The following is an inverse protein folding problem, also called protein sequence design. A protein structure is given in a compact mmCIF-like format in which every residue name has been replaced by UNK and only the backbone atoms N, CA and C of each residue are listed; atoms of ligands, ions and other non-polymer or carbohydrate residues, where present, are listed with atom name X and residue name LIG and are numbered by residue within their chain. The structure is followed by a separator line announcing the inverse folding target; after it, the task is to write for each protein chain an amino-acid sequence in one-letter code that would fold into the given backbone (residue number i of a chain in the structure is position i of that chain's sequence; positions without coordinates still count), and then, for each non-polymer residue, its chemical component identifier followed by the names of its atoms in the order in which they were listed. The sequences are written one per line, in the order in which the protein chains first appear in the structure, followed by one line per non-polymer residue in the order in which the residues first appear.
data_IF_977952261811
#
_entry.id   IF_977952261811
#
_cell.length_a   1.000
_cell.length_b   1.000
_cell.length_c   1.000
_cell.angle_alpha   90.00
_cell.angle_beta   90.00
_cell.angle_gamma   90.00
#
_symmetry.space_group_name_H-M   'P 1'
#
loop_
_entity.id
_entity.type
_entity.pdbx_description
1 polymer ?
#
# COMPACT_ATOMS: atom_id res chain seq x y z
N UNK A 1 -19.36 -2.93 -23.16
CA UNK A 1 -19.63 -1.60 -23.24
C UNK A 1 -18.43 -1.53 -23.42
N UNK A 2 -18.38 0.09 -24.43
CA UNK A 2 -17.08 0.61 -25.10
C UNK A 2 -16.30 1.78 -23.90
N UNK A 3 -15.27 1.60 -24.13
CA UNK A 3 -14.10 2.53 -23.09
C UNK A 3 -14.59 4.12 -22.79
N UNK A 4 -15.40 4.53 -23.26
CA UNK A 4 -16.40 5.60 -23.26
C UNK A 4 -17.27 5.55 -22.14
N UNK A 5 -18.32 3.95 -22.52
CA UNK A 5 -19.38 3.48 -21.50
C UNK A 5 -19.11 3.40 -20.08
N UNK A 6 -18.05 2.98 -19.55
CA UNK A 6 -17.41 2.77 -18.70
C UNK A 6 -16.81 4.37 -18.01
N UNK A 7 -16.08 5.15 -18.88
CA UNK A 7 -15.87 6.19 -18.19
C UNK A 7 -16.85 7.16 -17.25
N UNK A 8 -17.90 6.71 -18.36
CA UNK A 8 -19.08 7.71 -18.15
C UNK A 8 -19.99 6.76 -16.83
N UNK A 9 -19.72 5.94 -16.51
CA UNK A 9 -20.60 4.99 -15.05
C UNK A 9 -18.98 5.64 -14.29
N UNK A 10 -17.65 5.29 -14.01
CA UNK A 10 -17.36 5.99 -13.51
C UNK A 10 -17.43 7.19 -12.84
N UNK A 11 -17.22 8.21 -13.81
CA UNK A 11 -17.99 9.80 -13.69
C UNK A 11 -19.11 9.75 -12.91
N UNK A 12 -20.10 9.13 -13.35
CA UNK A 12 -21.39 9.13 -12.64
C UNK A 12 -20.96 8.56 -10.99
N UNK A 13 -20.50 7.37 -10.93
CA UNK A 13 -20.08 6.61 -9.24
C UNK A 13 -19.29 8.14 -8.57
N UNK A 14 -18.14 8.64 -8.96
CA UNK A 14 -17.49 9.40 -8.59
C UNK A 14 -18.56 10.84 -8.24
N UNK A 15 -19.39 11.67 -9.23
CA UNK A 15 -20.35 12.46 -8.95
C UNK A 15 -21.15 12.32 -7.67
N UNK A 16 -21.71 10.84 -7.84
CA UNK A 16 -22.76 10.81 -6.65
C UNK A 16 -21.44 10.53 -5.28
N UNK A 17 -20.20 10.60 -5.05
CA UNK A 17 -19.85 9.98 -3.66
C UNK A 17 -19.46 11.98 -3.65
N UNK A 18 -19.34 12.71 -4.38
CA UNK A 18 -18.64 14.36 -4.39
C UNK A 18 -19.91 14.87 -4.17
N UNK A 19 -21.18 14.22 -4.19
CA UNK A 19 -22.33 15.19 -4.22
C UNK A 19 -22.75 14.71 -2.76
N UNK A 20 -22.27 13.93 -1.47
CA UNK A 20 -22.59 13.79 -0.39
C UNK A 20 -21.23 14.37 0.63
N UNK A 21 -20.33 15.61 -0.30
CA UNK A 21 -20.11 16.15 0.69
C UNK A 21 -20.88 17.38 1.35
N UNK A 22 -20.13 17.20 2.63
CA UNK A 22 -20.98 18.01 3.88
C UNK A 22 -21.50 16.84 4.64
N UNK A 23 -21.76 15.75 4.52
CA UNK A 23 -21.77 14.49 5.28
C UNK A 23 -21.00 13.88 5.44
N UNK A 24 -19.75 13.86 4.81
CA UNK A 24 -18.78 12.62 4.78
C UNK A 24 -17.45 13.17 5.48
N UNK A 25 -17.81 13.48 6.62
CA UNK A 25 -16.37 14.04 7.91
C UNK A 25 -15.38 13.78 7.20
N UNK A 26 -14.67 12.62 6.78
CA UNK A 26 -13.56 11.93 7.02
C UNK A 26 -12.65 12.50 5.03
N UNK A 27 -14.15 12.44 4.24
CA UNK A 27 -13.23 13.04 3.21
C UNK A 27 -13.54 14.58 2.73
N UNK A 28 -14.29 14.93 3.61
CA UNK A 28 -14.53 16.84 3.73
C UNK A 28 -13.31 16.85 4.56
N UNK A 29 -12.65 16.40 5.56
CA UNK A 29 -11.28 16.91 6.35
C UNK A 29 -9.97 16.38 5.17
N UNK A 30 -10.18 15.43 4.81
CA UNK A 30 -9.06 15.12 3.87
C UNK A 30 -8.85 16.18 3.02
N UNK A 31 -9.71 16.08 2.32
CA UNK A 31 -9.87 17.40 1.02
C UNK A 31 -9.66 19.18 1.54
N UNK A 32 -10.25 19.11 3.04
CA UNK A 32 -9.82 20.52 3.16
C UNK A 32 -8.35 20.71 4.01
N UNK A 33 -7.83 19.34 4.02
CA UNK A 33 -6.27 19.52 4.97
C UNK A 33 -5.23 19.97 3.68
N UNK A 34 -5.99 20.02 2.25
CA UNK A 34 -4.89 20.28 0.84
C UNK A 34 -4.06 21.55 0.82
N UNK A 35 -4.80 22.56 1.47
CA UNK A 35 -3.87 24.16 1.65
C UNK A 35 -2.92 23.96 2.85
N UNK A 36 -3.21 23.51 3.48
CA UNK A 36 -2.27 23.09 4.85
C UNK A 36 -1.14 22.16 4.32
N UNK A 37 -1.32 21.08 4.22
CA UNK A 37 -0.11 19.95 3.72
C UNK A 37 0.27 20.87 2.79
N UNK A 38 0.25 21.20 1.78
CA UNK A 38 0.96 22.07 0.83
C UNK A 38 1.53 23.32 1.10
N UNK A 39 1.22 24.08 1.91
CA UNK A 39 1.63 25.27 2.68
C UNK A 39 3.07 24.60 3.74
N UNK A 40 3.12 23.92 4.31
CA UNK A 40 3.86 23.08 4.51
C UNK A 40 4.93 22.09 3.98
N UNK A 41 4.81 21.50 3.01
CA UNK A 41 5.62 20.30 2.37
C UNK A 41 6.04 20.56 0.67
N UNK A 42 5.52 21.59 0.09
CA UNK A 42 5.47 22.34 -1.28
C UNK A 42 7.03 22.79 -1.20
N UNK A 43 6.84 24.02 -0.35
CA UNK A 43 8.30 24.81 0.15
C UNK A 43 9.61 23.93 0.15
N UNK A 44 9.57 22.95 1.07
CA UNK A 44 10.53 21.36 1.13
C UNK A 44 11.00 20.66 0.49
N UNK A 45 9.80 20.59 -0.80
CA UNK A 45 10.42 19.60 -1.69
C UNK A 45 10.52 20.43 -2.93
N UNK A 46 10.57 22.00 -3.34
CA UNK A 46 10.97 22.38 -3.94
C UNK A 46 12.41 22.28 -4.43
N UNK A 47 12.27 22.65 -6.08
CA UNK A 47 13.39 22.17 -6.99
C UNK A 47 14.77 22.56 -5.70
N UNK A 48 14.96 23.75 -5.93
CA UNK A 48 15.75 24.33 -5.48
C UNK A 48 15.89 24.29 -3.80
N UNK A 49 15.27 23.39 -2.91
CA UNK A 49 15.46 23.45 -1.61
C UNK A 49 15.79 22.17 -1.05
N UNK A 50 15.86 21.21 -2.67
CA UNK A 50 16.25 20.47 -2.12
C UNK A 50 17.70 19.70 -1.86
N UNK A 51 18.97 20.35 -1.92
CA UNK A 51 19.60 20.49 -1.72
C UNK A 51 19.80 20.68 0.46
N UNK A 52 18.81 21.91 0.90
CA UNK A 52 18.93 21.54 2.10
C UNK A 52 17.36 20.48 3.13
N UNK A 53 17.22 19.63 2.04
CA UNK A 53 16.49 18.23 2.80
C UNK A 53 16.93 17.59 3.77
N UNK A 54 15.94 17.69 4.91
CA UNK A 54 16.35 16.74 6.11
C UNK A 54 16.04 15.85 6.10
N UNK A 55 16.46 14.46 6.94
CA UNK A 55 15.34 13.49 7.11
C UNK A 55 14.59 13.76 7.92
N UNK A 56 14.38 14.32 8.95
CA UNK A 56 12.89 14.96 9.70
C UNK A 56 12.08 15.14 9.20
N UNK A 57 12.78 16.35 8.03
CA UNK A 57 11.51 17.08 6.98
C UNK A 57 10.99 15.75 6.04
N UNK A 58 11.90 15.10 5.41
CA UNK A 58 10.84 13.79 4.92
C UNK A 58 10.33 12.87 5.86
N UNK A 59 10.86 12.49 6.76
CA UNK A 59 10.07 11.67 7.33
C UNK A 59 8.74 12.75 8.08
N UNK A 60 8.55 13.55 8.46
CA UNK A 60 8.02 14.39 8.73
C UNK A 60 6.58 14.45 7.79
N UNK A 61 6.93 14.65 6.64
CA UNK A 61 5.93 14.45 4.79
C UNK A 61 5.29 13.08 5.22
N UNK A 62 6.09 11.59 5.41
CA UNK A 62 5.70 10.56 5.66
C UNK A 62 4.75 10.26 6.81
N UNK A 63 5.04 11.21 7.68
CA UNK A 63 3.90 10.73 8.57
C UNK A 63 2.25 11.07 8.40
N UNK A 64 1.34 10.59 8.64
CA UNK A 64 0.09 10.71 8.65
C UNK A 64 -0.52 11.88 9.46
N UNK A 65 -0.22 11.52 10.82
CA UNK A 65 -0.27 13.07 11.47
C UNK A 65 -0.42 14.51 10.52
N UNK A 66 0.88 14.55 9.69
CA UNK A 66 1.24 15.70 8.97
C UNK A 66 1.10 15.74 7.78
N UNK A 67 0.93 14.37 7.25
CA UNK A 67 0.42 14.42 5.49
C UNK A 67 -1.18 14.70 5.47
N UNK A 68 -1.82 14.13 6.33
CA UNK A 68 -3.53 13.50 6.50
C UNK A 68 -3.90 13.37 5.23
N UNK A 69 -3.25 12.98 4.43
CA UNK A 69 -3.96 11.76 2.90
C UNK A 69 -3.48 10.22 3.52
N UNK A 70 -1.83 10.36 3.13
CA UNK A 70 -1.64 8.83 2.94
C UNK A 70 -0.87 8.16 4.32
N UNK A 71 -1.74 7.21 4.41
CA UNK A 71 -1.71 6.08 5.89
C UNK A 71 -0.15 5.27 5.58
N UNK A 72 0.35 5.05 6.37
CA UNK A 72 1.15 3.77 6.51
C UNK A 72 2.40 4.03 5.33
N UNK A 73 2.95 5.69 5.48
CA UNK A 73 4.00 6.23 5.12
C UNK A 73 5.57 6.53 5.94
N UNK A 74 4.89 6.06 6.83
CA UNK A 74 5.80 6.97 8.25
C UNK A 74 6.86 5.86 8.59
N UNK A 75 6.19 3.98 8.89
CA UNK A 75 7.05 3.39 8.24
C UNK A 75 8.70 3.09 7.18
N UNK A 76 8.10 4.16 6.00
CA UNK A 76 9.29 3.76 5.13
C UNK A 76 10.11 4.89 5.71
N UNK A 77 9.77 6.09 6.36
CA UNK A 77 10.70 6.70 6.73
C UNK A 77 12.22 6.32 7.36
N UNK A 78 13.04 5.39 8.03
CA UNK A 78 14.02 5.18 8.26
C UNK A 78 14.86 4.31 7.17
N UNK A 79 13.78 3.78 6.44
CA UNK A 79 14.78 2.86 5.39
C UNK A 79 14.56 4.32 3.78
N UNK A 80 14.04 5.14 3.98
CA UNK A 80 14.07 6.16 2.88
C UNK A 80 15.29 7.15 3.00
N UNK A 81 15.43 8.12 4.69
CA UNK A 81 16.30 8.54 4.50
C UNK A 81 17.52 7.80 5.10
N UNK A 82 17.82 6.44 5.10
CA UNK A 82 19.42 6.14 5.24
C UNK A 82 20.32 6.52 4.56
N UNK A 83 20.11 7.39 2.88
CA UNK A 83 20.87 8.02 2.09
C UNK A 83 20.10 9.46 1.99
N UNK A 84 20.98 10.15 2.38
CA UNK A 84 20.10 11.57 2.27
C UNK A 84 20.55 12.09 0.80
N UNK A 85 22.28 11.82 0.68
CA UNK A 85 22.50 12.03 -0.43
C UNK A 85 21.45 11.44 -2.29
N UNK A 86 21.77 9.95 -1.87
CA UNK A 86 20.90 9.57 -2.54
C UNK A 86 19.27 9.76 -2.94
N UNK A 87 18.75 10.20 -1.71
CA UNK A 87 17.18 10.75 -1.90
C UNK A 87 17.08 12.13 -2.40
N UNK A 88 18.10 13.13 -1.72
CA UNK A 88 18.26 14.32 -2.34
C UNK A 88 18.34 14.12 -4.30
N UNK A 89 18.95 13.43 -4.75
CA UNK A 89 19.74 13.52 -5.96
C UNK A 89 18.39 12.78 -6.86
N UNK A 90 17.64 11.43 -6.01
CA UNK A 90 16.51 10.85 -6.87
C UNK A 90 14.99 11.82 -6.78
N UNK A 91 15.07 12.98 -5.54
CA UNK A 91 13.49 13.96 -5.87
C UNK A 91 14.51 14.90 -6.86
N UNK A 92 15.65 15.68 -6.84
CA UNK A 92 15.88 16.14 -8.26
C UNK A 92 15.69 15.71 -9.34
N UNK A 93 16.19 14.65 -9.78
CA UNK A 93 15.42 13.77 -10.67
C UNK A 93 13.97 13.31 -11.57
N UNK A 94 13.45 13.57 -10.07
CA UNK A 94 12.10 13.40 -9.80
C UNK A 94 11.30 14.42 -10.75
N UNK A 95 11.51 15.79 -9.87
CA UNK A 95 11.06 17.21 -9.94
C UNK A 95 11.68 17.99 -11.44
N UNK A 96 12.14 17.23 -12.15
CA UNK A 96 12.84 17.65 -13.44
C UNK A 96 12.27 17.95 -14.58
N UNK A 97 11.12 18.99 -14.61
CA UNK A 97 10.26 19.51 -15.88
C UNK A 97 10.62 19.41 -16.72
N UNK A 98 12.19 19.89 -16.95
CA UNK A 98 13.16 19.63 -18.55
C UNK A 98 12.71 17.92 -18.99
N UNK A 99 12.14 16.91 -18.63
CA UNK A 99 12.25 15.44 -18.95
C UNK A 99 10.85 15.19 -19.18
N UNK A 100 10.33 14.56 -19.49
CA UNK A 100 9.09 13.65 -19.30
C UNK A 100 8.47 12.53 -18.40
N UNK A 101 7.61 12.89 -17.73
CA UNK A 101 7.52 12.43 -16.43
C UNK A 101 7.78 10.56 -16.46
N UNK A 102 7.41 10.33 -17.57
CA UNK A 102 7.60 8.95 -17.90
C UNK A 102 9.34 8.44 -17.71
N UNK A 103 10.15 9.10 -18.41
CA UNK A 103 11.87 9.15 -18.38
C UNK A 103 12.18 9.29 -16.93
N UNK A 104 11.75 10.31 -16.13
CA UNK A 104 11.83 10.77 -14.64
C UNK A 104 11.73 9.20 -14.04
N UNK A 105 10.52 8.80 -14.00
CA UNK A 105 10.00 7.44 -13.21
C UNK A 105 10.77 6.48 -13.35
N UNK A 106 10.73 6.33 -14.97
CA UNK A 106 11.99 4.99 -15.49
C UNK A 106 13.22 5.09 -15.11
N UNK A 107 13.71 6.40 -14.48
CA UNK A 107 15.09 6.23 -13.85
C UNK A 107 15.39 6.21 -12.79
N UNK A 108 13.96 6.43 -12.05
CA UNK A 108 14.35 6.18 -10.75
C UNK A 108 14.14 4.55 -10.10
N UNK A 109 12.90 3.69 -10.86
CA UNK A 109 11.90 2.75 -10.88
C UNK A 109 12.52 1.59 -12.40
N UNK A 110 14.21 2.01 -12.38
CA UNK A 110 14.55 0.73 -13.46
C UNK A 110 14.32 -0.62 -13.20
N UNK A 111 13.53 -0.91 -14.17
CA UNK A 111 12.68 -2.31 -14.22
C UNK A 111 11.93 -2.80 -12.91
N UNK A 112 11.07 -1.95 -12.70
CA UNK A 112 10.42 -1.58 -11.40
C UNK A 112 10.91 -1.75 -10.09
N UNK A 113 12.55 -1.29 -9.84
CA UNK A 113 12.71 -1.53 -8.94
C UNK A 113 13.39 -0.01 -8.40
N UNK A 114 13.16 0.62 -6.79
CA UNK A 114 13.08 1.74 -6.69
C UNK A 114 14.78 1.79 -6.06
N UNK A 115 15.44 2.92 -7.21
CA UNK A 115 17.01 3.04 -6.86
C UNK A 115 17.15 3.32 -5.44
N UNK A 116 16.41 4.01 -4.71
CA UNK A 116 16.57 4.48 -3.25
C UNK A 116 15.59 3.40 -2.25
N UNK A 117 16.37 2.75 -1.34
CA UNK A 117 15.31 1.70 -1.24
C UNK A 117 13.67 1.99 -0.65
N UNK A 118 12.70 1.49 -0.66
CA UNK A 118 11.40 2.21 -0.22
C UNK A 118 10.72 3.45 -0.80
N UNK A 119 11.51 3.97 -2.17
CA UNK A 119 11.20 4.94 -2.40
C UNK A 119 10.80 4.64 -3.87
N UNK A 120 9.03 4.60 -3.77
CA UNK A 120 8.77 4.05 -5.30
C UNK A 120 7.80 4.97 -5.59
N UNK A 121 6.59 4.82 -6.48
CA UNK A 121 5.31 5.54 -6.62
C UNK A 121 4.65 5.88 -6.08
N UNK A 122 4.24 4.91 -5.00
CA UNK A 122 3.28 5.17 -3.57
C UNK A 122 3.83 6.59 -3.33
N UNK A 123 4.84 7.05 -3.15
CA UNK A 123 5.82 7.98 -2.27
C UNK A 123 6.25 9.41 -3.35
N UNK A 124 7.03 8.78 -4.56
CA UNK A 124 7.20 9.49 -5.35
C UNK A 124 5.83 10.56 -5.85
N UNK A 125 5.00 9.94 -5.94
CA UNK A 125 3.67 10.46 -6.80
C UNK A 125 2.81 11.74 -6.13
N UNK A 126 2.63 11.09 -4.87
CA UNK A 126 2.30 12.37 -3.69
C UNK A 126 3.23 13.55 -3.23
N UNK A 127 4.47 13.47 -3.86
CA UNK A 127 5.35 14.56 -3.41
C UNK A 127 5.31 15.07 -5.12
N UNK A 128 4.69 14.67 -5.83
CA UNK A 128 4.77 15.23 -7.06
C UNK A 128 3.34 16.34 -7.19
N UNK A 129 2.54 15.31 -6.57
CA UNK A 129 1.11 16.20 -6.57
C UNK A 129 0.95 17.53 -5.69
N UNK A 130 1.76 17.12 -4.51
CA UNK A 130 2.12 18.25 -3.04
C UNK A 130 2.93 19.88 -4.23
N UNK A 131 4.04 19.12 -4.73
CA UNK A 131 4.99 20.10 -5.53
C UNK A 131 3.99 20.73 -6.89
N UNK A 132 3.47 20.15 -7.85
CA UNK A 132 2.83 20.19 -9.15
C UNK A 132 0.99 19.78 -9.09
N UNK A 133 0.60 20.34 -8.20
CA UNK A 133 -1.14 19.89 -7.85
C UNK A 133 -1.73 20.10 -9.20
N UNK A 134 -1.42 20.68 -10.39
CA UNK A 134 -2.20 20.27 -11.15
C UNK A 134 -2.25 19.70 -12.71
N UNK A 135 -0.94 18.94 -12.28
CA UNK A 135 0.08 17.61 -13.43
C UNK A 135 -0.05 16.53 -12.73
N UNK A 136 0.17 15.96 -11.75
CA UNK A 136 0.15 14.73 -11.26
C UNK A 136 -0.59 13.92 -10.51
N UNK A 137 -1.19 13.17 -10.51
CA UNK A 137 -1.86 12.70 -9.32
C UNK A 137 -1.34 11.58 -8.87
N UNK A 138 -1.60 10.58 -7.74
CA UNK A 138 -1.00 9.97 -6.57
C UNK A 138 -1.25 8.49 -7.77
N UNK A 139 -0.40 7.68 -7.84
CA UNK A 139 -0.77 6.65 -8.17
C UNK A 139 -0.28 5.79 -6.74
N UNK A 140 -0.94 4.61 -6.24
CA UNK A 140 -0.69 3.68 -5.15
C UNK A 140 -1.29 2.51 -5.37
N UNK A 141 -1.75 1.98 -4.60
CA UNK A 141 -2.45 0.52 -4.28
C UNK A 141 -3.99 0.94 -4.55
N UNK A 142 -4.42 1.93 -3.55
CA UNK A 142 -5.41 2.60 -3.00
C UNK A 142 -6.54 2.88 -4.83
N UNK A 143 -5.74 3.92 -5.50
CA UNK A 143 -5.80 4.12 -6.72
C UNK A 143 -5.89 3.00 -7.78
N UNK A 144 -5.23 2.25 -7.53
CA UNK A 144 -5.74 0.64 -9.05
C UNK A 144 -6.81 0.35 -7.96
N UNK A 145 -7.38 -0.29 -7.07
CA UNK A 145 -8.27 -0.83 -6.59
C UNK A 145 -9.46 -0.08 -6.85
N UNK A 146 -9.34 1.31 -6.72
CA UNK A 146 -10.63 1.87 -6.90
C UNK A 146 -10.83 1.92 -8.46
N UNK A 147 -9.87 2.27 -9.26
CA UNK A 147 -10.25 2.07 -10.61
C UNK A 147 -10.50 0.93 -10.99
N UNK A 148 -9.93 -0.22 -10.68
CA UNK A 148 -10.59 -1.59 -10.99
C UNK A 148 -11.89 -1.84 -10.44
N UNK A 149 -11.86 -1.36 -9.69
CA UNK A 149 -13.73 -1.44 -8.61
C UNK A 149 -14.52 -0.39 -10.04
N UNK A 150 -13.99 0.47 -10.31
CA UNK A 150 -15.09 1.42 -10.97
C UNK A 150 -14.60 1.02 -12.93
N UNK A 151 -14.09 -0.29 -12.91
CA UNK A 151 -13.96 -0.74 -14.65
C UNK A 151 -13.33 0.37 -15.17
N UNK A 152 -12.24 1.15 -14.71
CA UNK A 152 -11.49 2.27 -15.79
C UNK A 152 -9.82 1.87 -15.56
N UNK A 153 -9.67 0.79 -14.53
CA UNK A 153 -8.20 0.37 -14.47
C UNK A 153 -7.54 -0.18 -16.19
N UNK A 154 -6.74 1.03 -16.90
CA UNK A 154 -6.31 0.88 -17.57
C UNK A 154 -5.16 -0.18 -18.12
N UNK A 155 -5.44 -1.00 -19.77
CA UNK A 155 -4.53 -1.96 -20.00
C UNK A 155 -3.42 -1.71 -20.19
N UNK A 156 -2.25 -2.18 -20.07
CA UNK A 156 -1.18 -2.56 -20.43
C UNK A 156 -0.57 -3.30 -21.22
N UNK A 157 0.21 -2.95 -21.72
CA UNK A 157 0.82 -3.90 -22.88
C UNK A 157 2.27 -4.23 -22.17
N UNK A 158 2.29 -5.49 -22.40
CA UNK A 158 3.18 -6.68 -21.89
C UNK A 158 5.30 -5.79 -21.61
N UNK A 159 5.68 -5.17 -20.88
CA UNK A 159 6.96 -4.86 -20.91
C UNK A 159 6.90 -3.64 -20.80
N UNK A 160 5.61 -2.71 -20.59
CA UNK A 160 5.39 -1.60 -20.81
C UNK A 160 6.45 -0.86 -19.28
N UNK A 161 7.18 0.40 -19.61
CA UNK A 161 8.01 0.69 -18.02
C UNK A 161 6.63 1.22 -17.14
N UNK A 162 7.10 1.63 -16.19
CA UNK A 162 6.86 2.26 -15.17
C UNK A 162 6.29 3.46 -15.05
N UNK A 163 7.17 4.12 -15.80
CA UNK A 163 6.85 5.81 -16.37
C UNK A 163 5.81 5.63 -17.43
N UNK A 164 6.29 4.90 -18.28
CA UNK A 164 5.03 4.96 -19.78
C UNK A 164 3.68 4.63 -18.98
N UNK A 165 3.60 3.64 -17.81
CA UNK A 165 2.10 3.09 -16.98
C UNK A 165 1.99 4.27 -16.32
N UNK A 166 2.56 5.26 -15.68
CA UNK A 166 2.04 6.32 -14.91
C UNK A 166 1.59 7.61 -16.31
N UNK A 167 2.09 7.51 -17.02
CA UNK A 167 1.88 8.44 -18.07
C UNK A 167 0.32 8.36 -18.47
N UNK A 168 0.21 7.09 -18.93
CA UNK A 168 -1.34 6.54 -18.97
C UNK A 168 -2.17 7.13 -18.25
N UNK A 169 -1.88 6.79 -16.77
CA UNK A 169 -2.64 6.32 -15.80
C UNK A 169 -3.31 8.06 -15.19
N UNK A 170 -1.91 8.91 -15.18
CA UNK A 170 -2.11 9.87 -15.35
C UNK A 170 -2.49 11.03 -16.36
N UNK A 171 -2.80 10.70 -17.30
CA UNK A 171 -3.74 11.34 -18.41
C UNK A 171 -5.14 10.63 -18.22
N UNK A 172 -5.74 10.10 -17.82
CA UNK A 172 -7.22 9.75 -18.06
C UNK A 172 -7.32 10.09 -16.40
N UNK A 173 -6.42 10.06 -15.42
CA UNK A 173 -6.96 10.65 -14.10
C UNK A 173 -7.00 12.95 -14.50
N UNK A 174 -6.43 13.33 -15.20
CA UNK A 174 -6.27 14.70 -15.79
C UNK A 174 -7.67 14.84 -16.52
N UNK A 175 -8.32 13.61 -17.29
CA UNK A 175 -9.33 13.65 -17.78
C UNK A 175 -10.47 13.80 -16.99
N UNK A 176 -10.65 13.07 -15.74
CA UNK A 176 -11.46 12.80 -14.66
C UNK A 176 -11.31 14.20 -14.46
N UNK A 177 -10.34 14.72 -13.68
CA UNK A 177 -10.48 15.94 -13.04
C UNK A 177 -11.63 16.98 -14.03
N UNK A 178 -10.88 16.97 -15.23
CA UNK A 178 -11.80 18.10 -15.87
C UNK A 178 -12.82 18.01 -16.17
N UNK A 179 -13.59 16.46 -16.59
CA UNK A 179 -14.96 16.19 -16.39
C UNK A 179 -15.76 16.07 -15.23
N UNK A 180 -15.30 16.27 -14.25
CA UNK A 180 -15.85 16.41 -12.97
C UNK A 180 -15.52 18.02 -11.94
N UNK A 181 -14.85 18.97 -12.96
CA UNK A 181 -14.49 20.20 -12.75
C UNK A 181 -13.85 20.55 -11.25
N UNK A 182 -12.95 19.11 -10.83
CA UNK A 182 -12.21 19.00 -9.66
C UNK A 182 -11.13 19.27 -9.87
N UNK A 183 -10.47 19.13 -8.51
CA UNK A 183 -8.54 19.25 -8.64
C UNK A 183 -8.12 17.78 -8.06
N UNK A 184 -6.77 17.31 -8.59
CA UNK A 184 -6.21 15.64 -8.28
C UNK A 184 -6.07 15.71 -7.14
N UNK A 185 -6.17 16.60 -5.90
CA UNK A 185 -6.17 16.88 -4.30
C UNK A 185 -7.62 15.49 -3.92
N UNK A 186 -8.54 16.73 -4.50
CA UNK A 186 -10.21 15.78 -4.37
C UNK A 186 -10.07 14.42 -5.04
N UNK A 187 -9.66 14.72 -6.04
CA UNK A 187 -9.68 12.99 -6.47
C UNK A 187 -9.25 12.14 -5.95
N UNK A 188 -7.67 12.15 -5.50
CA UNK A 188 -7.01 11.22 -4.64
C UNK A 188 -8.27 10.87 -3.20
N UNK A 189 -8.98 12.05 -2.55
CA UNK A 189 -9.86 11.82 -1.57
C UNK A 189 -11.02 11.12 -2.21
N UNK A 190 -11.39 11.03 -3.25
CA UNK A 190 -12.56 9.95 -4.02
C UNK A 190 -11.89 9.00 -3.95
N UNK A 191 -10.76 8.36 -4.53
CA UNK A 191 -9.96 7.37 -4.70
C UNK A 191 -10.15 6.25 -3.18
N UNK A 192 -9.71 7.10 -2.26
CA UNK A 192 -9.89 6.51 -0.76
C UNK A 192 -11.38 6.09 -0.62
N UNK A 193 -12.00 6.71 -1.39
CA UNK A 193 -13.83 6.60 -0.44
C UNK A 193 -13.88 5.05 -1.56
N UNK A 194 -13.95 5.51 -2.96
CA UNK A 194 -14.54 4.08 -3.56
C UNK A 194 -13.69 2.85 -2.89
N UNK A 195 -12.57 2.77 -2.13
CA UNK A 195 -11.95 1.46 -2.03
C UNK A 195 -12.28 1.31 -0.64
N UNK A 196 -12.78 2.07 0.29
CA UNK A 196 -13.19 2.18 1.66
C UNK A 196 -14.65 2.00 2.04
N UNK A 197 -15.28 1.84 0.90
CA UNK A 197 -16.79 1.53 0.42
C UNK A 197 -16.76 -0.17 -0.38
N UNK A 198 -16.13 -0.41 -0.81
CA UNK A 198 -15.88 -1.49 -1.52
C UNK A 198 -14.77 -2.81 -0.71
N UNK A 199 -14.28 -2.36 0.35
CA UNK A 199 -14.14 -3.00 1.29
C UNK A 199 -14.86 -3.76 2.52
N UNK A 200 -15.59 -2.61 2.97
CA UNK A 200 -17.03 -2.99 3.75
C UNK A 200 -15.75 -2.57 4.93
N UNK A 201 -15.57 -1.94 4.75
CA UNK A 201 -14.63 -1.47 6.30
C UNK A 201 -15.37 -0.24 7.04
N UNK A 202 -16.77 -0.30 7.81
CA UNK A 202 -17.19 0.42 8.56
C UNK A 202 -15.98 1.80 9.17
N UNK A 203 -16.70 3.06 8.63
CA UNK A 203 -16.04 4.29 9.56
C UNK A 203 -15.61 4.16 10.94
N UNK A 204 -16.45 3.00 11.83
CA UNK A 204 -16.08 2.67 13.16
C UNK A 204 -15.30 2.14 13.59
N UNK A 205 -14.58 1.41 12.58
CA UNK A 205 -13.01 0.74 13.28
C UNK A 205 -12.33 1.08 13.27
N UNK A 206 -11.99 2.64 13.35
CA UNK A 206 -11.17 3.56 13.38
C UNK A 206 -10.52 5.08 14.67
N UNK A 207 -11.30 4.67 15.44
CA UNK A 207 -11.27 5.68 16.69
C UNK A 207 -10.30 5.06 17.23
N UNK A 208 -8.71 4.28 16.62
CA UNK A 208 -8.09 4.55 18.21
C UNK A 208 -7.57 6.14 18.56
N UNK A 209 -7.91 6.44 20.05
CA UNK A 209 -7.50 7.60 20.42
C UNK A 209 -8.64 9.04 20.69
N UNK A 210 -9.66 8.39 21.56
CA UNK A 210 -9.61 9.33 22.95
C UNK A 210 -9.95 7.89 23.96
N UNK A 211 -8.47 8.28 25.27
CA UNK A 211 -8.98 7.53 26.23
C UNK A 211 -10.07 8.26 27.02
N UNK A 212 -11.16 7.74 27.27
CA UNK A 212 -12.26 7.56 28.26
C UNK A 212 -12.19 6.76 29.08
N UNK A 213 -11.21 7.38 30.60
CA UNK A 213 -10.96 6.53 31.31
C UNK A 213 -12.49 7.01 31.96
N UNK A 214 -13.30 6.09 32.17
CA UNK A 214 -14.37 5.99 33.48
C UNK A 214 -14.78 4.60 34.22
N UNK A 215 -14.08 4.21 35.26
CA UNK A 215 -13.63 2.50 36.08
C UNK A 215 -15.00 1.87 36.14
N UNK A 216 -14.16 0.74 35.75
CA UNK A 216 -14.82 -0.54 37.09
C UNK A 216 -13.33 -1.37 36.88
N UNK A 217 -12.99 -2.18 37.97
CA UNK A 217 -11.47 -2.57 38.50
C UNK A 217 -12.02 -4.03 38.27
N UNK A 218 -10.92 -4.89 37.57
CA UNK A 218 -10.93 -6.20 37.47
C UNK A 218 -9.42 -6.44 36.79
N UNK A 219 -8.36 -7.27 37.63
CA UNK A 219 -7.10 -7.63 37.58
C UNK A 219 -6.14 -7.10 36.90
N UNK A 220 -5.06 -5.78 37.54
CA UNK A 220 -4.12 -5.10 36.18
C UNK A 220 -2.98 -5.70 36.24
N UNK A 221 -2.91 -6.97 35.64
CA UNK A 221 -1.48 -7.48 35.45
C UNK A 221 -1.22 -8.26 33.68
N UNK A 222 -2.34 -8.53 32.86
CA UNK A 222 -2.77 -9.20 31.72
C UNK A 222 -2.89 -8.10 30.25
N UNK A 223 -3.14 -7.32 30.77
CA UNK A 223 -3.68 -5.99 29.98
C UNK A 223 -2.73 -5.11 29.17
N UNK A 224 -1.49 -4.82 30.25
CA UNK A 224 -0.18 -4.40 29.71
C UNK A 224 0.66 -5.00 28.33
N UNK A 225 0.84 -6.62 28.99
CA UNK A 225 1.31 -6.83 28.26
C UNK A 225 0.78 -7.67 26.49
N UNK A 226 -0.59 -7.62 26.39
CA UNK A 226 -1.51 -7.42 25.25
C UNK A 226 -1.38 -6.20 24.55
N UNK A 227 -1.24 -5.00 25.32
CA UNK A 227 -1.55 -4.04 24.58
C UNK A 227 0.09 -3.53 23.88
N UNK A 228 1.35 -4.14 24.70
CA UNK A 228 2.51 -4.27 24.29
C UNK A 228 2.60 -5.15 23.00
N UNK A 229 1.80 -6.16 22.70
CA UNK A 229 1.89 -7.46 22.45
C UNK A 229 0.61 -6.79 20.69
N UNK A 230 0.02 -5.78 20.78
CA UNK A 230 -0.69 -5.71 20.12
C UNK A 230 -0.35 -4.05 19.29
N UNK A 231 1.12 -3.48 20.00
CA UNK A 231 1.41 -2.82 19.01
C UNK A 231 2.54 -3.56 18.02
N UNK A 232 3.17 -4.18 17.99
CA UNK A 232 4.23 -5.42 17.39
C UNK A 232 3.35 -5.93 16.26
N UNK A 233 2.59 -6.60 16.92
CA UNK A 233 1.33 -6.95 15.94
C UNK A 233 0.93 -6.44 14.69
N UNK A 234 1.14 -4.91 14.65
CA UNK A 234 0.49 -4.37 14.10
C UNK A 234 1.85 -3.93 12.65
N UNK A 235 2.61 -4.49 13.24
CA UNK A 235 4.01 -4.26 12.38
C UNK A 235 4.23 -5.96 11.35
N UNK A 236 3.42 -7.01 12.01
CA UNK A 236 4.12 -8.31 11.34
C UNK A 236 4.30 -8.27 10.07
N UNK A 237 3.43 -7.64 9.36
CA UNK A 237 3.34 -7.45 7.78
C UNK A 237 4.77 -7.46 7.38
N UNK A 238 4.79 -5.73 7.65
CA UNK A 238 6.33 -4.76 7.57
C UNK A 238 7.77 -5.38 7.83
N UNK A 239 7.75 -6.38 9.10
CA UNK A 239 8.83 -6.88 9.63
C UNK A 239 8.84 -7.67 9.11
N UNK A 240 8.16 -8.65 8.14
CA UNK A 240 8.38 -9.56 7.07
C UNK A 240 9.17 -8.98 6.00
N UNK A 241 8.76 -7.77 5.25
CA UNK A 241 9.22 -6.94 3.86
C UNK A 241 10.01 -6.74 4.30
N UNK A 242 10.74 -6.37 5.42
CA UNK A 242 12.05 -5.35 6.05
C UNK A 242 13.20 -5.97 6.15
N UNK A 243 13.07 -7.61 6.33
CA UNK A 243 13.74 -9.08 6.91
C UNK A 243 13.87 -10.14 6.49
N UNK A 244 12.83 -9.93 5.04
CA UNK A 244 12.45 -10.80 4.19
C UNK A 244 14.02 -11.62 3.99
N UNK A 245 14.60 -11.39 3.54
CA UNK A 245 15.82 -12.12 2.97
C UNK A 245 16.67 -12.52 4.50
N UNK A 246 16.27 -12.10 5.40
CA UNK A 246 16.96 -13.01 7.11
C UNK A 246 16.01 -13.72 7.45
N UNK A 247 14.74 -14.06 6.82
CA UNK A 247 13.65 -15.14 7.73
C UNK A 247 14.27 -15.97 6.83
N UNK A 248 13.80 -17.69 6.80
CA UNK A 248 13.66 -18.55 6.37
C UNK A 248 13.19 -18.49 5.06
N UNK A 249 11.68 -17.95 5.49
CA UNK A 249 10.80 -17.99 3.60
C UNK A 249 12.14 -16.95 2.99
N UNK A 250 12.79 -15.92 2.96
CA UNK A 250 13.89 -15.50 2.05
C UNK A 250 14.99 -16.13 1.53
N UNK A 251 15.45 -17.27 2.29
CA UNK A 251 16.54 -18.17 2.24
C UNK A 251 16.03 -18.63 0.81
N UNK A 252 14.08 -19.28 0.43
CA UNK A 252 13.84 -20.04 -0.50
C UNK A 252 13.18 -19.28 -1.58
N UNK A 253 12.71 -18.39 -0.59
CA UNK A 253 11.26 -17.76 -1.72
C UNK A 253 12.05 -16.08 -2.02
N UNK A 254 11.63 -15.67 -3.24
CA UNK A 254 11.79 -14.31 -2.95
C UNK A 254 10.71 -13.39 -3.63
N UNK A 255 10.48 -12.10 -2.91
CA UNK A 255 9.02 -11.44 -3.19
C UNK A 255 9.05 -10.98 -4.55
N UNK A 256 7.59 -11.35 -4.51
CA UNK A 256 7.33 -10.85 -6.18
C UNK A 256 7.07 -9.90 -6.26
N UNK A 257 7.80 -8.66 -6.73
CA UNK A 257 7.95 -7.32 -7.23
C UNK A 257 6.59 -7.15 -8.52
N UNK A 258 5.88 -6.65 -7.86
CA UNK A 258 5.30 -5.81 -9.27
C UNK A 258 5.82 -4.54 -9.87
N UNK A 259 5.92 -4.04 -11.38
CA UNK A 259 6.84 -3.14 -11.43
C UNK A 259 6.02 -1.87 -10.77
N UNK A 260 7.42 -1.11 -10.02
CA UNK A 260 6.69 0.24 -9.25
C UNK A 260 6.08 0.45 -8.15
N UNK A 261 5.72 -0.89 -8.05
CA UNK A 261 5.05 -0.75 -6.16
C UNK A 261 6.31 -0.71 -4.86
N UNK A 262 5.14 0.23 -4.10
CA UNK A 262 6.28 0.68 -3.07
C UNK A 262 5.90 0.05 -1.05
N UNK A 263 4.52 -0.26 -1.60
CA UNK A 263 4.38 -1.18 -0.58
C UNK A 263 5.10 -2.56 -0.31
N UNK A 264 5.98 -2.66 -1.43
CA UNK A 264 7.27 -3.55 -1.63
C UNK A 264 6.68 -4.69 -1.41
N UNK A 265 7.86 -5.61 -2.57
CA UNK A 265 8.13 -6.90 -2.37
C UNK A 265 7.09 -7.63 -2.15
N UNK A 266 5.96 -7.56 -3.00
CA UNK A 266 4.38 -8.62 -3.12
C UNK A 266 3.46 -8.70 -2.33
N UNK A 267 3.43 -7.08 -1.30
CA UNK A 267 2.70 -7.00 -0.42
C UNK A 267 1.12 -6.39 -1.09
N UNK A 268 0.38 -7.02 -0.36
CA UNK A 268 -1.38 -6.30 -0.23
C UNK A 268 -1.33 -6.19 -1.53
N UNK A 269 -1.36 -7.43 -2.53
CA UNK A 269 -1.96 -7.34 -4.22
C UNK A 269 -3.81 -7.14 -3.95
N UNK A 270 -3.92 -6.25 -5.11
CA UNK A 270 -5.08 -5.83 -5.03
C UNK A 270 -5.70 -6.97 -6.09
N UNK A 271 -6.72 -7.73 -6.00
CA UNK A 271 -7.37 -8.88 -6.83
C UNK A 271 -8.59 -8.76 -6.85
N UNK A 272 -9.30 -9.01 -7.81
CA UNK A 272 -11.30 -8.54 -7.88
C UNK A 272 -11.55 -10.07 -6.77
N UNK A 273 -10.78 -11.08 -6.38
CA UNK A 273 -11.15 -11.55 -5.16
C UNK A 273 -10.69 -11.43 -3.77
N UNK A 274 -9.99 -10.49 -3.71
CA UNK A 274 -9.25 -9.93 -2.36
C UNK A 274 -7.70 -9.63 -2.40
N UNK A 275 -7.82 -9.10 -1.26
CA UNK A 275 -6.16 -8.81 -1.31
C UNK A 275 -5.40 -9.47 -0.15
N UNK A 276 -4.22 -9.63 -1.31
CA UNK A 276 -3.37 -11.03 -1.17
C UNK A 276 -1.83 -10.10 -0.11
N UNK A 277 -1.64 -11.25 0.95
CA UNK A 277 -1.25 -10.34 2.17
C UNK A 277 0.88 -10.08 1.35
N UNK A 278 0.74 -11.22 1.16
CA UNK A 278 2.47 -11.35 0.60
C UNK A 278 2.29 -12.58 -0.92
N UNK A 279 3.08 -12.34 -1.70
CA UNK A 279 3.60 -13.23 -3.11
C UNK A 279 4.39 -13.14 -3.55
N UNK A 280 4.81 -14.58 -3.25
CA UNK A 280 6.57 -15.01 -3.59
C UNK A 280 7.11 -15.68 -4.48
N UNK A 281 7.77 -15.47 -5.39
CA UNK A 281 8.53 -17.01 -6.06
C UNK A 281 9.70 -17.77 -5.51
N UNK A 282 9.77 -18.78 -5.78
CA UNK A 282 10.64 -19.83 -5.54
C UNK A 282 11.82 -19.54 -6.32
N UNK A 283 13.07 -19.46 -5.28
CA UNK A 283 14.09 -18.68 -6.26
C UNK A 283 14.58 -19.77 -7.26
N UNK A 284 14.45 -20.86 -7.28
CA UNK A 284 14.97 -22.11 -7.79
C UNK A 284 14.22 -23.28 -8.96
N UNK A 285 12.73 -23.12 -8.23
CA UNK A 285 12.03 -23.92 -8.58
C UNK A 285 10.46 -23.42 -9.00
N UNK A 286 10.03 -23.77 -10.09
CA UNK A 286 8.84 -22.93 -11.08
C UNK A 286 7.42 -23.30 -9.70
N UNK A 287 7.64 -22.50 -9.07
CA UNK A 287 6.46 -22.34 -7.56
C UNK A 287 6.11 -21.26 -7.03
N UNK A 288 5.20 -20.84 -7.30
CA UNK A 288 4.62 -19.44 -6.16
C UNK A 288 3.91 -19.80 -5.13
N UNK A 289 4.35 -18.91 -4.05
CA UNK A 289 3.89 -18.88 -2.79
C UNK A 289 3.12 -17.58 -2.41
N UNK A 290 1.37 -18.05 -2.05
CA UNK A 290 0.86 -17.02 -1.63
C UNK A 290 0.56 -17.37 -0.14
N UNK A 291 0.77 -16.05 0.96
CA UNK A 291 1.02 -15.72 1.97
C UNK A 291 -0.11 -14.78 2.67
N UNK A 292 -0.75 -15.10 3.55
CA UNK A 292 -1.91 -15.14 4.08
C UNK A 292 -1.41 -14.80 5.71
N UNK A 293 -1.63 -13.28 6.02
CA UNK A 293 -0.83 -13.18 7.57
C UNK A 293 -1.94 -12.77 8.04
N UNK A 294 -2.60 -13.90 9.88
CA UNK A 294 -3.24 -13.26 10.67
C UNK A 294 -2.52 -12.43 11.82
N UNK A 295 -2.49 -11.58 12.66
CA UNK A 295 -1.94 -10.86 14.01
C UNK A 295 -2.61 -11.45 14.75
N UNK A 296 -3.88 -12.46 14.94
CA UNK A 296 -3.81 -12.98 16.03
C UNK A 296 -4.29 -14.86 15.73
N UNK A 297 -5.48 -15.07 15.55
CA UNK A 297 -5.60 -16.41 15.39
C UNK A 297 -5.94 -16.89 14.62
N UNK A 298 -5.61 -17.69 13.69
CA UNK A 298 -6.10 -18.52 12.60
C UNK A 298 -6.85 -19.51 12.66
N UNK A 299 -8.19 -19.57 11.91
CA UNK A 299 -8.88 -20.37 12.09
C UNK A 299 -9.60 -20.83 10.42
N UNK A 300 -10.40 -22.10 10.23
CA UNK A 300 -10.86 -22.37 9.20
C UNK A 300 -11.39 -21.96 7.94
N UNK A 301 -11.84 -20.41 8.52
CA UNK A 301 -12.10 -18.91 7.27
C UNK A 301 -10.54 -18.52 6.42
N UNK A 302 -9.67 -18.77 7.45
CA UNK A 302 -8.34 -18.38 6.77
C UNK A 302 -8.17 -19.13 5.67
N UNK A 303 -8.21 -20.83 5.87
CA UNK A 303 -8.28 -21.65 4.95
C UNK A 303 -9.28 -21.16 3.46
N UNK A 304 -10.29 -20.83 3.43
CA UNK A 304 -11.20 -20.29 2.26
C UNK A 304 -10.56 -19.35 1.69
N UNK A 305 -9.86 -18.26 2.47
CA UNK A 305 -9.50 -17.04 1.99
C UNK A 305 -8.41 -17.50 1.13
N UNK A 306 -7.19 -17.97 1.99
CA UNK A 306 -6.12 -18.32 1.13
C UNK A 306 -6.17 -19.29 -0.16
N UNK A 307 -6.92 -20.42 0.20
CA UNK A 307 -7.71 -21.15 -1.27
C UNK A 307 -8.08 -20.33 -2.55
N UNK A 308 -9.01 -19.23 -2.16
CA UNK A 308 -9.16 -18.47 -3.18
C UNK A 308 -8.22 -17.92 -3.73
N UNK A 309 -7.33 -17.16 -3.05
CA UNK A 309 -6.17 -16.21 -3.51
C UNK A 309 -5.15 -17.00 -4.71
N UNK A 310 -5.00 -18.31 -3.73
CA UNK A 310 -4.05 -19.49 -4.76
C UNK A 310 -4.96 -19.76 -6.00
N UNK A 311 -6.27 -20.21 -6.13
CA UNK A 311 -6.83 -20.28 -7.24
C UNK A 311 -6.64 -18.99 -8.52
N UNK A 312 -7.39 -17.46 -7.54
CA UNK A 312 -6.99 -16.76 -8.65
C UNK A 312 -5.47 -16.31 -9.36
N UNK A 313 -4.80 -16.59 -8.91
CA UNK A 313 -2.62 -17.06 -8.93
C UNK A 313 -2.80 -17.74 -9.56
N UNK A 314 -3.67 -18.71 -9.44
CA UNK A 314 -3.39 -20.01 -11.00
C UNK A 314 -3.75 -19.97 -12.11
N UNK A 315 -4.49 -19.05 -11.99
CA UNK A 315 -5.76 -18.73 -13.47
C UNK A 315 -5.05 -17.44 -13.91
N UNK A 316 -4.08 -16.26 -13.28
CA UNK A 316 -3.71 -14.87 -14.10
C UNK A 316 -2.56 -15.11 -13.91
N UNK A 317 -1.69 -15.56 -13.18
CA UNK A 317 0.21 -15.54 -12.75
C UNK A 317 0.77 -16.35 -13.09
N UNK A 318 0.07 -17.72 -12.81
CA UNK A 318 1.12 -18.70 -12.91
C UNK A 318 1.13 -19.09 -14.57
N UNK A 319 2.22 -19.52 -14.73
CA UNK A 319 2.64 -20.05 -15.95
C UNK A 319 2.17 -21.24 -15.89
N UNK A 320 2.53 -21.79 -17.23
CA UNK A 320 2.77 -23.62 -17.63
C UNK A 320 3.31 -23.96 -16.90
N UNK A 321 2.94 -24.66 -15.86
CA UNK A 321 4.54 -25.88 -15.36
C UNK A 321 4.46 -25.19 -13.47
N UNK A 322 4.23 -23.72 -13.78
CA UNK A 322 4.22 -23.13 -11.70
C UNK A 322 3.46 -23.81 -11.02
N UNK A 323 3.45 -24.44 -9.93
CA UNK A 323 3.22 -25.35 -8.79
C UNK A 323 2.83 -23.31 -7.88
N UNK A 324 1.21 -23.29 -7.32
CA UNK A 324 0.93 -22.38 -6.25
C UNK A 324 0.53 -23.30 -5.18
N UNK A 325 1.38 -22.84 -3.88
CA UNK A 325 1.48 -23.16 -2.33
C UNK A 325 0.57 -22.11 -1.80
N UNK A 326 0.33 -22.50 -0.50
CA UNK A 326 -0.59 -21.12 0.18
C UNK A 326 0.73 -21.40 1.82
N UNK A 327 0.85 -20.60 1.87
CA UNK A 327 0.84 -20.37 3.55
C UNK A 327 0.28 -19.69 4.53
N UNK A 328 -0.26 -19.92 5.35
CA UNK A 328 -0.54 -19.13 6.72
C UNK A 328 0.47 -18.67 7.78
N UNK A 329 0.56 -17.49 8.18
CA UNK A 329 1.32 -17.07 9.26
C UNK A 329 0.81 -16.48 10.01
N UNK A 330 0.38 -16.92 11.59
CA UNK A 330 -0.38 -16.49 12.74
C UNK A 330 0.27 -16.80 14.13
N UNK A 331 0.02 -16.20 14.69
CA UNK A 331 1.00 -15.83 16.43
C UNK A 331 0.21 -17.30 16.44
N UNK A 332 -1.10 -17.73 16.53
CA UNK A 332 -1.74 -19.28 17.10
C UNK A 332 -2.53 -19.73 15.79
N UNK A 333 -2.89 -21.14 16.09
CA UNK A 333 -3.72 -21.59 15.26
C UNK A 333 -4.72 -22.42 15.90
N UNK A 334 -6.24 -22.83 15.77
CA UNK A 334 -7.05 -23.50 16.33
C UNK A 334 -7.19 -24.96 15.44
N UNK A 335 -7.74 -25.76 16.57
CA UNK A 335 -7.96 -27.16 15.87
C UNK A 335 -8.76 -26.98 14.57
N UNK A 336 -9.74 -26.25 14.45
CA UNK A 336 -10.60 -26.03 13.07
C UNK A 336 -9.49 -26.01 12.10
N UNK A 337 -8.13 -25.40 12.23
CA UNK A 337 -7.67 -24.80 10.90
C UNK A 337 -6.96 -25.88 11.02
N UNK A 338 -6.11 -27.11 11.80
CA UNK A 338 -5.40 -28.03 11.73
C UNK A 338 -6.38 -29.02 11.16
N UNK A 339 -7.28 -29.56 11.27
CA UNK A 339 -8.19 -30.06 10.67
C UNK A 339 -8.52 -29.47 9.34
N UNK A 340 -8.60 -28.19 8.92
CA UNK A 340 -9.07 -28.01 7.60
C UNK A 340 -7.54 -27.86 6.76
N UNK A 341 -6.43 -27.36 7.28
CA UNK A 341 -5.04 -27.80 6.65
C UNK A 341 -4.96 -29.05 6.46
N UNK A 342 -5.32 -30.32 6.91
CA UNK A 342 -5.28 -31.39 6.96
C UNK A 342 -6.07 -32.58 5.36
N UNK A 343 -6.99 -31.20 5.00
CA UNK A 343 -7.45 -31.85 3.76
C UNK A 343 -6.92 -30.91 2.53
N UNK A 344 -5.83 -29.98 2.53
CA UNK A 344 -5.68 -29.00 1.70
C UNK A 344 -3.92 -29.27 1.50
N UNK A 345 -3.35 -30.18 1.70
CA UNK A 345 -1.58 -30.65 1.42
C UNK A 345 -0.62 -29.42 0.95
N UNK A 346 -1.28 -28.45 0.12
CA UNK A 346 -0.07 -27.17 -0.38
C UNK A 346 -0.77 -26.73 -0.06
N UNK A 347 -1.24 -26.36 1.53
CA UNK A 347 -1.48 -24.74 2.03
C UNK A 347 -0.52 -25.08 3.71
N UNK A 348 0.21 -24.27 4.04
CA UNK A 348 1.22 -24.95 5.22
C UNK A 348 0.79 -23.76 6.37
N UNK A 349 0.98 -24.09 7.55
CA UNK A 349 1.15 -22.93 8.36
C UNK A 349 2.26 -22.47 9.10
N UNK A 350 2.40 -21.72 9.48
CA UNK A 350 3.57 -21.38 10.18
C UNK A 350 3.52 -20.55 11.48
N UNK A 351 4.01 -20.34 12.93
CA UNK A 351 3.60 -19.52 13.81
C UNK A 351 4.60 -18.69 13.62
N UNK A 352 4.78 -17.15 13.82
CA UNK A 352 5.52 -16.52 14.30
C UNK A 352 5.82 -16.10 16.18
N UNK A 353 6.88 -15.81 16.64
CA UNK A 353 7.15 -15.51 18.02
C UNK A 353 7.87 -14.40 17.66
N UNK A 354 7.94 -13.40 19.18
CA UNK A 354 8.25 -12.46 18.79
C UNK A 354 8.67 -12.43 20.86
N UNK A 355 10.07 -11.65 20.41
CA UNK A 355 10.93 -11.92 21.65
C UNK A 355 11.73 -10.52 21.80
N UNK A 356 11.45 -10.53 23.33
CA UNK A 356 12.06 -8.86 23.31
C UNK A 356 12.94 -9.43 24.71
N UNK A 357 14.35 -9.18 24.99
CA UNK A 357 15.08 -8.94 26.32
C UNK A 357 15.82 -8.09 26.35
N UNK A 358 15.89 -7.32 27.79
CA UNK A 358 17.00 -6.27 28.08
C UNK A 358 17.94 -6.77 28.82
N UNK A 359 19.09 -6.32 28.66
CA UNK A 359 20.22 -7.02 29.29
C UNK A 359 21.16 -5.57 29.81
N UNK A 360 21.28 -5.70 31.33
CA UNK A 360 22.01 -4.76 31.88
C UNK A 360 23.31 -4.55 31.56
N UNK A 361 24.25 -3.35 31.50
CA UNK A 361 25.32 -3.31 30.72
C UNK A 361 26.10 -2.60 32.00
#
# INVERSE_FOLDING_TARGET
MTQDSRHDAALRRLSAILARRGQDRSLDGMIAAQKDVRARFAPIFAPEALSELTADQMRAFLSYRNNRHWKGLDRLGPSITRDMDALRQALRELLDESRPIAERLDALLPRGRARVRRLGKAVLTPILLIVYPDRYGVWNAVVESAMQTLGIWPEFERGLSVGRKYERLNSLMLRIVSDLAIDLWTLDGLWWRVETVATGENEEAGTDDELSVDEAPADDAADEDRACVFGLERYLHEFLLDNWDATPLGAEWELLEEEGDVNGYGSERPTPVGRIDLLARHRREPRLLVVELKRNQASDRTVGQILRYMGWVRENLATDGEAVEGLVIAHEGDDRLRYALSGVPDVRFMRYEVEFRLREV
#
